data_IF_584154417441
#
_entry.id   IF_584154417441
#
_cell.length_a   1.000
_cell.length_b   1.000
_cell.length_c   1.000
_cell.angle_alpha   90.00
_cell.angle_beta   90.00
_cell.angle_gamma   90.00
#
_symmetry.space_group_name_H-M   'P 1'
#
loop_
_entity.id
_entity.type
_entity.pdbx_description
1 polymer ?
#
# COMPACT_ATOMS: atom_id res chain seq x y z
N UNK A 1 2.95 24.85 -10.91
CA UNK A 1 3.88 23.47 -11.16
C UNK A 1 4.52 23.92 -9.20
N UNK A 2 4.59 23.20 -8.11
CA UNK A 2 5.60 22.89 -7.09
C UNK A 2 6.57 22.36 -7.43
N UNK A 3 7.20 22.92 -6.36
CA UNK A 3 8.80 22.13 -6.72
C UNK A 3 9.14 21.00 -5.67
N UNK A 4 9.27 19.98 -6.06
CA UNK A 4 9.54 18.62 -4.95
C UNK A 4 10.93 18.11 -4.95
N UNK A 5 11.16 17.21 -4.66
CA UNK A 5 12.48 16.57 -4.32
C UNK A 5 11.96 15.33 -5.17
N UNK A 6 13.05 14.87 -5.76
CA UNK A 6 12.73 13.19 -6.90
C UNK A 6 14.31 12.92 -5.98
N UNK A 7 13.87 11.65 -5.34
CA UNK A 7 15.04 10.92 -4.82
C UNK A 7 15.45 9.57 -5.70
N UNK A 8 16.58 9.69 -5.92
CA UNK A 8 17.20 8.59 -7.11
C UNK A 8 18.28 7.42 -6.68
N UNK A 9 18.41 7.71 -5.52
CA UNK A 9 19.34 6.66 -4.42
C UNK A 9 18.65 5.80 -4.00
N UNK A 10 18.34 4.52 -3.80
CA UNK A 10 18.20 3.26 -3.30
C UNK A 10 18.10 2.72 -1.82
N UNK A 11 19.65 3.72 -1.44
CA UNK A 11 19.39 3.52 0.43
C UNK A 11 18.99 4.63 0.75
N UNK A 12 18.71 5.91 0.07
CA UNK A 12 18.02 6.82 0.85
C UNK A 12 16.65 6.61 0.48
N UNK A 13 16.10 6.45 -0.43
CA UNK A 13 14.30 5.53 -0.20
C UNK A 13 14.08 4.43 0.28
N UNK A 14 15.14 3.45 0.87
CA UNK A 14 14.97 2.72 2.54
C UNK A 14 14.78 3.58 3.02
N UNK A 15 16.01 4.42 3.19
CA UNK A 15 15.38 5.26 4.92
C UNK A 15 14.15 5.99 5.14
N UNK A 16 13.68 6.68 3.89
CA UNK A 16 12.46 7.73 3.39
C UNK A 16 11.44 6.20 3.91
N UNK A 17 11.66 5.73 3.10
CA UNK A 17 10.15 4.31 3.25
C UNK A 17 9.95 3.74 4.13
N UNK A 18 11.23 3.32 4.75
CA UNK A 18 10.98 2.22 5.84
C UNK A 18 11.40 2.50 7.22
N UNK A 19 12.45 2.63 7.18
CA UNK A 19 13.68 3.10 8.10
C UNK A 19 13.46 3.87 9.13
N UNK A 20 13.27 5.47 8.50
CA UNK A 20 13.00 6.56 8.97
C UNK A 20 11.29 7.09 8.82
N UNK A 21 10.66 5.73 8.57
CA UNK A 21 8.99 6.54 8.13
C UNK A 21 8.15 6.87 8.81
N UNK A 22 8.39 6.95 10.65
CA UNK A 22 7.59 8.30 11.35
C UNK A 22 7.91 9.78 10.51
N UNK A 23 9.30 10.18 10.40
CA UNK A 23 9.55 11.15 10.11
C UNK A 23 8.93 11.32 8.34
N UNK A 24 8.42 10.43 7.85
CA UNK A 24 8.10 10.53 6.23
C UNK A 24 6.43 9.93 6.12
N UNK A 25 5.75 9.49 7.05
CA UNK A 25 4.53 9.34 7.04
C UNK A 25 3.56 9.87 6.47
N UNK A 26 3.49 11.45 6.18
CA UNK A 26 2.66 12.28 5.26
C UNK A 26 3.98 12.56 3.99
N UNK A 27 3.22 12.16 2.86
CA UNK A 27 4.05 12.23 1.79
C UNK A 27 3.35 13.54 0.96
N UNK A 28 2.79 14.41 1.69
CA UNK A 28 2.23 15.83 0.86
C UNK A 28 1.52 15.66 -0.36
N UNK A 29 0.99 14.29 -0.84
CA UNK A 29 -0.33 14.34 -2.01
C UNK A 29 -1.47 14.17 -1.02
N UNK A 30 -2.72 15.39 -1.05
CA UNK A 30 -4.26 15.84 -0.57
C UNK A 30 -4.60 14.74 -1.23
N UNK A 31 -5.59 13.98 -1.03
CA UNK A 31 -6.62 13.41 -1.30
C UNK A 31 -7.82 13.22 -1.16
N UNK A 32 -8.95 13.07 -2.08
CA UNK A 32 -10.43 13.46 -1.86
C UNK A 32 -10.39 12.62 -0.31
N UNK A 33 -11.09 13.13 0.50
CA UNK A 33 -11.57 13.02 2.30
C UNK A 33 -12.81 12.02 2.10
N UNK A 34 -13.83 11.59 0.12
CA UNK A 34 -14.41 10.64 0.26
C UNK A 34 -14.30 9.93 -1.11
N UNK A 35 -14.93 9.02 -0.79
CA UNK A 35 -14.77 7.42 -2.25
C UNK A 35 -13.01 6.93 -1.56
N UNK A 36 -12.31 7.01 -2.74
CA UNK A 36 -11.28 6.42 -3.39
C UNK A 36 -10.05 6.89 -2.63
N UNK A 37 -10.90 7.99 -2.57
CA UNK A 37 -9.58 8.91 -1.12
C UNK A 37 -9.36 8.48 -0.07
N UNK A 38 -10.53 7.78 0.61
CA UNK A 38 -10.69 7.12 1.98
C UNK A 38 -9.94 5.95 2.11
N UNK A 39 -8.70 5.67 1.71
CA UNK A 39 -8.01 4.16 1.98
C UNK A 39 -6.49 4.46 2.31
N UNK A 40 -5.81 3.46 3.06
CA UNK A 40 -4.74 3.32 4.01
C UNK A 40 -3.50 3.84 2.89
N UNK A 41 -3.33 3.96 1.35
CA UNK A 41 -2.06 4.86 1.21
C UNK A 41 -2.16 6.19 1.21
N UNK A 42 -3.45 6.64 1.47
CA UNK A 42 -3.99 8.48 1.64
C UNK A 42 -3.65 8.71 3.07
N UNK A 43 -3.80 7.83 4.18
CA UNK A 43 -4.10 8.05 5.58
C UNK A 43 -3.19 8.85 6.21
N UNK A 44 -3.34 9.85 6.80
CA UNK A 44 -2.17 10.32 7.73
C UNK A 44 -1.80 9.15 8.71
N UNK A 45 -0.31 9.82 9.15
CA UNK A 45 0.09 8.61 9.68
C UNK A 45 -0.51 7.92 11.19
N UNK A 46 -1.16 8.91 12.21
CA UNK A 46 -2.29 8.15 12.96
C UNK A 46 -2.95 7.14 12.24
N UNK A 47 -4.00 7.80 11.56
CA UNK A 47 -4.98 6.71 10.95
C UNK A 47 -4.46 5.32 10.11
N UNK A 48 -3.06 5.75 9.31
CA UNK A 48 -2.73 4.32 8.66
C UNK A 48 -2.27 3.44 9.74
N UNK A 49 -1.59 3.52 11.10
CA UNK A 49 -1.07 3.04 11.67
C UNK A 49 -2.06 1.83 12.23
N UNK A 50 -3.06 2.99 12.49
CA UNK A 50 -4.36 1.84 12.75
C UNK A 50 -5.07 1.23 11.95
N UNK A 51 -5.11 1.55 10.80
CA UNK A 51 -5.58 0.57 9.58
C UNK A 51 -4.61 0.05 9.47
N UNK A 52 -3.16 -0.42 9.26
CA UNK A 52 -2.23 -0.73 9.17
C UNK A 52 -2.55 -2.46 10.19
N UNK A 53 -2.62 -1.73 11.12
CA UNK A 53 -2.53 -2.96 12.50
C UNK A 53 -3.69 -3.59 12.08
N UNK A 54 -4.85 -3.26 12.02
CA UNK A 54 -5.87 -4.10 11.81
C UNK A 54 -6.27 -4.71 10.19
N UNK A 55 -5.33 -4.23 9.20
CA UNK A 55 -5.17 -5.14 7.78
C UNK A 55 -4.15 -5.76 7.83
N UNK A 56 -3.05 -6.01 8.41
CA UNK A 56 -1.85 -6.70 8.77
C UNK A 56 -2.06 -8.11 8.87
N UNK A 57 -3.24 -8.58 9.94
CA UNK A 57 -3.57 -9.90 10.28
C UNK A 57 -4.67 -10.85 8.82
N UNK A 58 -5.08 -10.17 8.44
CA UNK A 58 -5.54 -10.49 7.17
C UNK A 58 -4.70 -10.76 6.11
N UNK A 59 -3.57 -9.95 5.71
CA UNK A 59 -2.63 -10.78 4.86
C UNK A 59 -1.33 -11.36 5.61
N UNK A 60 -1.69 -11.95 6.16
CA UNK A 60 -0.46 -13.15 6.77
C UNK A 60 -0.28 -14.25 5.43
N UNK A 61 0.83 -14.46 5.54
CA UNK A 61 1.77 -15.36 4.22
C UNK A 61 0.53 -16.61 4.36
N UNK A 62 0.22 -17.51 5.18
CA UNK A 62 -1.06 -18.41 5.20
C UNK A 62 -1.83 -18.04 5.23
N UNK A 63 -2.62 -16.72 5.24
CA UNK A 63 -4.05 -16.40 4.55
C UNK A 63 -3.77 -16.60 3.05
N UNK A 64 -3.17 -15.79 2.54
CA UNK A 64 -2.82 -15.65 1.29
C UNK A 64 -2.47 -17.07 0.50
N UNK A 65 -1.65 -17.69 0.78
CA UNK A 65 -1.97 -19.48 0.72
C UNK A 65 -3.24 -19.71 0.06
N UNK A 66 -3.83 -19.92 1.49
CA UNK A 66 -5.48 -20.19 1.50
C UNK A 66 -6.51 -19.36 0.37
N UNK A 67 -5.72 -18.20 0.23
CA UNK A 67 -6.17 -17.60 -0.84
C UNK A 67 -6.00 -17.82 -2.34
N UNK A 68 -4.91 -18.18 -2.66
CA UNK A 68 -3.86 -18.52 -4.13
C UNK A 68 -4.79 -19.83 -4.47
N UNK A 69 -5.79 -20.38 -4.63
CA UNK A 69 -6.58 -21.05 -5.40
C UNK A 69 -7.36 -20.11 -6.29
N UNK A 70 -8.35 -19.19 -5.72
CA UNK A 70 -8.88 -17.99 -6.29
C UNK A 70 -8.39 -17.31 -7.34
N UNK A 71 -6.98 -16.91 -7.51
CA UNK A 71 -6.34 -16.54 -8.23
C UNK A 71 -5.60 -17.52 -9.77
N UNK A 72 -5.80 -18.65 -9.32
CA UNK A 72 -5.61 -20.09 -10.46
C UNK A 72 -6.91 -19.90 -10.86
N UNK A 73 -7.85 -20.10 -10.41
CA UNK A 73 -9.31 -20.38 -10.88
C UNK A 73 -9.54 -19.01 -12.00
N UNK A 74 -9.66 -18.05 -11.13
CA UNK A 74 -9.85 -16.31 -12.28
C UNK A 74 -8.73 -16.71 -13.38
N UNK A 75 -7.12 -17.15 -13.51
CA UNK A 75 -6.17 -17.13 -14.16
C UNK A 75 -6.80 -18.25 -15.58
N UNK A 76 -7.02 -19.37 -14.83
CA UNK A 76 -7.76 -20.54 -16.14
C UNK A 76 -8.92 -20.08 -16.36
N UNK A 77 -9.98 -19.45 -16.04
CA UNK A 77 -11.26 -19.32 -16.67
C UNK A 77 -10.97 -18.27 -17.89
N UNK A 78 -9.40 -16.89 -17.73
CA UNK A 78 -9.14 -16.05 -18.46
C UNK A 78 -8.86 -16.86 -19.64
N UNK A 79 -7.97 -17.83 -19.13
CA UNK A 79 -7.32 -18.69 -20.50
C UNK A 79 -8.66 -19.71 -21.61
N UNK A 80 -9.66 -20.10 -20.94
CA UNK A 80 -10.51 -20.90 -21.59
C UNK A 80 -11.38 -19.84 -22.12
N UNK A 81 -11.47 -18.44 -21.91
CA UNK A 81 -12.22 -17.60 -22.85
C UNK A 81 -11.35 -17.28 -24.03
N UNK A 82 -10.20 -16.75 -23.31
CA UNK A 82 -9.23 -16.36 -24.90
C UNK A 82 -8.79 -17.82 -25.99
#
# INVERSE_FOLDING_TARGET
>A
TSPCLLIRDLDIVKHVMIKDFEAFSDRGVEFSKEGLGQNLFHADGETWTALRNRFTPIFTTGKLKNMFYLLNEGGDSFIEYV
#
